data_IF_367356151714
#
_entry.id   IF_367356151714
#
_cell.length_a   1.000
_cell.length_b   1.000
_cell.length_c   1.000
_cell.angle_alpha   90.00
_cell.angle_beta   90.00
_cell.angle_gamma   90.00
#
_symmetry.space_group_name_H-M   'P 1'
#
loop_
_entity.id
_entity.type
_entity.pdbx_description
1 polymer ?
#
# COMPACT_ATOMS: atom_id res chain seq x y z
N UNK A 1 12.50 17.30 -13.28
CA UNK A 1 13.26 16.77 -12.36
C UNK A 1 12.57 15.16 -12.25
N UNK A 2 13.43 14.37 -12.73
CA UNK A 2 12.86 12.89 -13.12
C UNK A 2 13.07 12.24 -11.30
N UNK A 3 11.88 11.49 -11.63
CA UNK A 3 11.83 10.71 -10.35
C UNK A 3 12.68 9.73 -10.11
N UNK A 4 13.70 9.44 -9.55
CA UNK A 4 14.73 8.71 -9.43
C UNK A 4 14.43 6.73 -9.43
N UNK A 5 13.34 6.40 -9.48
CA UNK A 5 12.96 5.21 -9.65
C UNK A 5 12.34 4.82 -10.65
N UNK A 6 12.37 4.65 -11.95
CA UNK A 6 11.52 3.75 -13.01
C UNK A 6 11.53 2.56 -12.50
N UNK A 7 10.11 2.59 -12.41
CA UNK A 7 9.26 1.81 -12.02
C UNK A 7 9.31 0.58 -13.32
N UNK A 8 9.73 -0.46 -13.16
CA UNK A 8 9.51 -1.47 -14.24
C UNK A 8 8.31 -2.92 -14.10
N UNK A 9 7.87 -2.85 -15.02
CA UNK A 9 7.00 -4.09 -14.97
C UNK A 9 7.48 -4.95 -15.90
N UNK A 10 7.45 -6.04 -15.66
CA UNK A 10 7.80 -7.48 -16.75
C UNK A 10 9.38 -6.87 -17.57
N UNK A 11 9.92 -6.14 -16.93
CA UNK A 11 11.57 -5.67 -17.23
C UNK A 11 10.63 -4.76 -18.38
N UNK A 12 10.14 -4.19 -18.57
CA UNK A 12 9.29 -2.67 -18.91
C UNK A 12 9.20 -1.69 -18.13
N UNK A 13 10.03 -0.53 -18.63
CA UNK A 13 9.56 1.04 -17.58
C UNK A 13 7.76 1.28 -17.92
N UNK A 14 7.30 1.42 -17.05
CA UNK A 14 6.06 1.87 -17.35
C UNK A 14 5.97 3.24 -17.49
N UNK A 15 5.29 3.93 -18.40
CA UNK A 15 5.28 5.22 -18.70
C UNK A 15 3.46 6.12 -18.12
N UNK A 16 2.89 5.34 -17.82
CA UNK A 16 1.70 5.65 -16.87
C UNK A 16 0.81 4.84 -16.75
N UNK A 17 -0.15 5.34 -15.91
CA UNK A 17 -1.71 4.29 -15.64
C UNK A 17 -2.66 4.99 -14.92
N UNK A 18 -3.79 4.44 -15.29
CA UNK A 18 -5.08 4.95 -15.15
C UNK A 18 -5.75 3.62 -14.17
N UNK A 19 -6.81 4.08 -13.23
CA UNK A 19 -7.81 3.28 -12.93
C UNK A 19 -8.96 2.98 -12.75
N UNK A 20 -9.89 3.30 -12.79
CA UNK A 20 -11.31 3.12 -12.39
C UNK A 20 -12.29 2.71 -11.63
N UNK A 21 -13.32 2.52 -10.73
CA UNK A 21 -14.20 1.51 -10.42
C UNK A 21 -15.16 1.47 -12.10
N UNK A 22 -15.53 0.67 -12.30
CA UNK A 22 -16.84 0.40 -13.01
C UNK A 22 -17.95 -0.49 -12.37
N UNK A 23 -19.43 -0.06 -12.54
CA UNK A 23 -20.16 -1.58 -12.50
C UNK A 23 -20.28 -1.98 -13.57
N UNK A 24 -20.15 -3.66 -12.92
CA UNK A 24 -20.19 -4.98 -13.95
C UNK A 24 -21.81 -5.45 -13.74
N UNK A 25 -22.20 -4.85 -14.41
CA UNK A 25 -23.75 -5.39 -14.79
C UNK A 25 -24.32 -6.42 -14.71
N UNK A 26 -23.35 -7.64 -15.37
CA UNK A 26 -23.06 -9.28 -15.12
C UNK A 26 -23.13 -9.59 -13.69
N UNK A 27 -22.55 -9.13 -12.30
CA UNK A 27 -22.75 -9.30 -11.26
C UNK A 27 -22.95 -8.16 -10.50
N UNK A 28 -23.12 -7.07 -10.80
CA UNK A 28 -24.01 -6.00 -9.77
C UNK A 28 -22.70 -5.77 -8.70
N UNK A 29 -21.76 -5.70 -9.35
CA UNK A 29 -20.64 -5.19 -7.97
C UNK A 29 -19.77 -4.08 -9.00
N UNK A 30 -19.19 -2.99 -8.57
CA UNK A 30 -18.22 -2.15 -8.72
C UNK A 30 -17.06 -3.26 -8.90
N UNK A 31 -16.34 -3.21 -10.18
CA UNK A 31 -14.88 -3.69 -10.32
C UNK A 31 -14.03 -2.64 -10.67
N UNK A 32 -13.04 -3.28 -10.63
CA UNK A 32 -11.83 -2.51 -10.99
C UNK A 32 -11.13 -2.69 -12.21
N UNK A 33 -11.05 -1.38 -13.08
CA UNK A 33 -10.54 -1.50 -14.58
C UNK A 33 -9.28 -0.46 -14.63
N UNK A 34 -8.71 -0.92 -15.77
CA UNK A 34 -7.47 0.38 -15.77
C UNK A 34 -6.98 0.03 -16.79
N UNK A 35 -5.76 0.79 -17.10
CA UNK A 35 -4.83 0.93 -18.14
C UNK A 35 -3.20 0.81 -17.21
N UNK A 36 -2.28 0.36 -17.91
CA UNK A 36 -0.91 0.52 -17.63
C UNK A 36 -0.14 0.93 -18.96
N UNK A 37 0.68 2.04 -18.90
CA UNK A 37 1.19 1.97 -20.18
C UNK A 37 2.37 1.47 -19.93
N UNK A 38 3.07 0.86 -20.93
CA UNK A 38 4.70 0.78 -20.95
C UNK A 38 5.19 0.86 -22.27
N UNK A 39 6.65 1.12 -21.58
CA UNK A 39 7.75 1.56 -23.35
C UNK A 39 6.85 0.01 -24.04
N UNK A 40 7.77 0.77 -25.52
CA UNK A 40 7.55 0.01 -26.13
C UNK A 40 6.01 -0.02 -27.00
N UNK A 41 5.07 1.00 -26.42
CA UNK A 41 3.38 1.07 -27.29
C UNK A 41 2.87 -0.41 -26.76
N UNK A 42 3.45 -1.00 -25.53
CA UNK A 42 2.42 -2.24 -24.57
C UNK A 42 1.63 -1.49 -23.79
N UNK A 43 0.45 -2.26 -23.30
CA UNK A 43 0.03 -1.86 -22.42
C UNK A 43 -0.51 -3.15 -21.38
N UNK A 44 -1.07 -2.83 -20.17
CA UNK A 44 -1.25 -3.80 -19.20
C UNK A 44 -2.56 -3.22 -19.01
N UNK A 45 -4.34 -4.26 -19.92
CA UNK A 45 -5.34 -4.06 -19.37
C UNK A 45 -5.46 -4.60 -18.02
N UNK A 46 -6.19 -4.07 -17.33
CA UNK A 46 -6.74 -4.58 -15.68
C UNK A 46 -7.73 -4.96 -16.32
N UNK A 47 -8.63 -6.14 -15.71
CA UNK A 47 -10.07 -6.46 -15.49
C UNK A 47 -10.05 -7.30 -14.33
N UNK A 48 -10.89 -6.96 -13.67
CA UNK A 48 -11.06 -8.03 -12.55
C UNK A 48 -10.15 -9.06 -11.85
N UNK A 49 -9.39 -8.60 -11.39
CA UNK A 49 -7.95 -9.43 -11.12
C UNK A 49 -7.34 -10.56 -12.19
N UNK A 50 -7.63 -9.77 -13.48
CA UNK A 50 -7.15 -10.23 -14.55
C UNK A 50 -6.05 -9.28 -15.25
N UNK A 51 -4.74 -9.84 -16.03
CA UNK A 51 -4.15 -8.39 -16.42
C UNK A 51 -3.74 -9.36 -17.21
N UNK A 52 -4.22 -8.37 -18.59
CA UNK A 52 -3.93 -8.97 -20.07
C UNK A 52 -3.03 -7.73 -20.87
N UNK A 53 -1.75 -8.44 -21.38
CA UNK A 53 -0.99 -7.68 -21.84
C UNK A 53 -1.38 -7.78 -23.27
N UNK A 54 -1.78 -6.16 -24.08
CA UNK A 54 -1.87 -5.93 -25.12
C UNK A 54 -0.62 -5.27 -26.23
N UNK A 55 -0.61 -5.48 -27.47
CA UNK A 55 1.11 -5.34 -28.07
C UNK A 55 0.10 -3.82 -28.44
N UNK A 56 1.11 -3.31 -29.61
CA UNK A 56 1.03 -1.79 -29.96
C UNK A 56 -0.48 -2.24 -31.29
N UNK A 57 -0.45 -3.38 -31.71
CA UNK A 57 -1.74 -3.61 -32.59
C UNK A 57 -3.02 -3.72 -32.48
N UNK A 58 -3.34 -3.48 -30.51
CA UNK A 58 -4.03 -3.77 -30.01
C UNK A 58 -5.09 -5.65 -29.43
N UNK A 59 -4.02 -6.14 -30.07
CA UNK A 59 -4.35 -7.40 -30.05
C UNK A 59 -3.75 -8.27 -28.54
N UNK A 60 -4.34 -9.17 -27.78
CA UNK A 60 -3.76 -9.57 -26.55
C UNK A 60 -2.57 -10.61 -26.70
N UNK A 61 -1.59 -10.14 -26.70
CA UNK A 61 -0.34 -11.06 -26.64
C UNK A 61 0.24 -11.76 -25.51
N UNK A 62 -1.00 -11.67 -24.18
CA UNK A 62 -0.36 -12.56 -23.20
C UNK A 62 -1.45 -12.11 -21.83
N UNK A 63 -1.13 -13.05 -20.55
CA UNK A 63 -1.66 -12.55 -19.46
C UNK A 63 -0.64 -12.39 -17.91
N UNK A 64 -0.44 -11.74 -17.25
CA UNK A 64 0.13 -11.51 -15.88
C UNK A 64 -0.34 -12.66 -14.95
N UNK A 65 0.00 -13.70 -15.44
CA UNK A 65 -0.11 -14.82 -13.94
C UNK A 65 0.03 -14.33 -12.42
N UNK A 66 -0.39 -14.94 -11.25
CA UNK A 66 -0.23 -14.51 -10.50
C UNK A 66 0.61 -14.97 -9.74
N UNK A 67 1.31 -15.61 -10.39
CA UNK A 67 2.69 -16.67 -9.99
C UNK A 67 4.03 -15.66 -10.31
N UNK A 68 3.70 -14.50 -11.60
CA UNK A 68 4.75 -13.24 -11.42
C UNK A 68 4.52 -12.27 -10.67
N UNK A 69 6.23 -11.67 -10.44
CA UNK A 69 6.28 -10.89 -9.70
C UNK A 69 5.57 -9.35 -9.83
N UNK A 70 5.47 -9.31 -11.56
CA UNK A 70 4.54 -8.41 -11.81
C UNK A 70 3.07 -7.88 -11.54
N UNK A 71 2.22 -9.49 -10.95
CA UNK A 71 1.26 -8.95 -10.47
C UNK A 71 0.60 -8.67 -9.52
N UNK A 72 1.73 -9.10 -8.68
CA UNK A 72 1.94 -8.29 -7.43
C UNK A 72 1.89 -7.23 -7.39
N UNK A 73 2.89 -5.63 -7.72
CA UNK A 73 3.01 -4.82 -8.44
C UNK A 73 1.93 -4.04 -8.60
N UNK A 74 1.63 -4.66 -9.92
CA UNK A 74 -0.24 -4.41 -10.27
C UNK A 74 -1.12 -4.21 -9.44
N UNK A 75 -1.33 -5.03 -8.89
CA UNK A 75 -2.51 -5.34 -7.49
C UNK A 75 -1.81 -3.87 -6.14
N UNK A 76 -0.02 -3.70 -5.91
CA UNK A 76 0.03 -2.76 -5.09
C UNK A 76 -0.41 -1.13 -6.08
N UNK A 77 -0.04 -1.08 -7.20
CA UNK A 77 -0.68 0.25 -7.43
C UNK A 77 -1.83 0.33 -7.93
N UNK A 78 -2.77 -0.48 -7.71
CA UNK A 78 -4.34 -0.27 -7.60
C UNK A 78 -4.69 0.03 -6.84
N UNK A 79 -4.00 -1.11 -5.43
CA UNK A 79 -4.20 -0.28 -4.21
C UNK A 79 -3.70 1.25 -3.26
N UNK A 80 -2.50 2.01 -3.97
CA UNK A 80 -2.06 3.09 -3.98
C UNK A 80 -3.24 3.87 -4.55
N UNK A 81 -3.58 3.80 -5.95
CA UNK A 81 -4.11 4.68 -6.28
C UNK A 81 -6.10 4.80 -5.67
N UNK A 82 -6.66 3.61 -5.02
CA UNK A 82 -7.78 3.90 -4.53
C UNK A 82 -7.42 4.35 -2.93
N UNK A 83 -5.65 4.04 -2.50
CA UNK A 83 -6.14 4.06 -1.02
C UNK A 83 -6.04 6.00 -0.69
N UNK A 84 -5.77 6.75 -1.84
CA UNK A 84 -5.56 8.03 -1.47
C UNK A 84 -6.26 8.95 -1.99
N UNK A 85 -7.82 8.06 -2.09
CA UNK A 85 -9.19 8.44 -2.07
C UNK A 85 -10.03 8.12 -0.58
N UNK A 86 -8.85 7.57 0.18
CA UNK A 86 -9.45 7.08 1.74
C UNK A 86 -9.12 8.71 2.42
N UNK A 87 -9.15 9.87 2.32
CA UNK A 87 -8.70 10.87 3.51
C UNK A 87 -10.06 11.36 3.67
N UNK A 88 -10.54 10.07 4.39
CA UNK A 88 -11.58 10.51 5.31
C UNK A 88 -11.23 9.30 6.65
N UNK A 89 -11.68 10.47 7.84
CA UNK A 89 -11.54 9.98 9.09
C UNK A 89 -11.09 8.45 9.54
N UNK A 90 -11.11 6.78 8.79
CA UNK A 90 -11.22 5.88 8.95
C UNK A 90 -9.48 5.30 8.28
N UNK A 91 -9.35 6.22 7.35
CA UNK A 91 -8.17 5.59 6.72
C UNK A 91 -6.42 6.07 7.11
N UNK A 92 -6.59 6.82 8.50
CA UNK A 92 -5.28 7.21 8.74
C UNK A 92 -5.03 6.04 10.03
N UNK A 93 -6.33 5.13 10.35
CA UNK A 93 -6.24 4.30 11.32
C UNK A 93 -5.26 2.80 10.93
N UNK A 94 -4.87 2.96 9.54
CA UNK A 94 -4.06 1.36 9.56
C UNK A 94 -2.70 1.66 9.92
N UNK A 95 -2.00 2.07 10.93
CA UNK A 95 -1.05 2.13 11.45
C UNK A 95 -1.07 1.67 12.79
N UNK A 96 -2.05 1.49 13.03
CA UNK A 96 -2.59 1.36 14.41
C UNK A 96 -1.53 -0.36 15.11
N UNK A 97 -1.47 -1.04 14.48
CA UNK A 97 -1.16 -2.23 14.64
C UNK A 97 0.75 -2.00 15.49
N UNK A 98 1.07 -1.67 14.27
CA UNK A 98 2.60 -1.06 14.76
C UNK A 98 2.97 -0.46 15.66
N UNK A 99 2.28 0.75 15.21
CA UNK A 99 2.05 1.84 16.68
C UNK A 99 1.69 0.69 18.25
N UNK A 100 0.66 0.96 18.15
CA UNK A 100 -0.06 -0.20 20.03
C UNK A 100 1.58 -1.27 20.12
N UNK A 101 2.20 -1.58 19.31
CA UNK A 101 3.10 -2.71 19.75
C UNK A 101 4.09 -2.25 19.91
N UNK A 102 4.94 -0.50 19.36
CA UNK A 102 5.49 0.28 20.05
C UNK A 102 4.77 0.61 21.47
N UNK A 103 3.96 1.13 21.35
CA UNK A 103 3.84 1.67 22.79
C UNK A 103 3.64 0.72 24.12
N UNK A 104 3.06 -0.39 23.76
CA UNK A 104 3.23 -1.46 24.92
C UNK A 104 4.37 -2.10 25.11
N UNK A 105 5.33 -2.16 24.15
CA UNK A 105 7.41 -2.46 24.38
C UNK A 105 7.39 -1.21 25.28
N UNK A 106 7.08 0.42 24.78
CA UNK A 106 7.87 1.22 25.59
C UNK A 106 7.49 1.41 26.81
N UNK A 107 6.32 0.89 27.00
CA UNK A 107 5.13 0.89 28.41
C UNK A 107 6.05 -0.70 29.07
N UNK A 108 5.96 -1.32 28.88
CA UNK A 108 6.81 -2.57 29.16
C UNK A 108 7.89 -2.28 29.76
N UNK A 109 8.86 -1.61 29.11
CA UNK A 109 10.09 -0.97 29.57
C UNK A 109 10.59 0.18 30.47
N UNK A 110 9.11 0.94 30.63
CA UNK A 110 9.43 2.00 31.69
C UNK A 110 8.39 1.55 32.92
N UNK A 111 7.86 0.26 32.79
CA UNK A 111 7.45 -0.60 34.24
C UNK A 111 8.86 -1.11 34.69
N UNK A 112 9.73 -1.75 33.88
CA UNK A 112 10.98 -2.75 34.42
C UNK A 112 11.74 -1.24 34.88
N UNK A 113 11.93 -0.49 34.47
CA UNK A 113 12.59 0.69 34.60
C UNK A 113 12.04 1.23 36.71
N UNK A 114 10.86 1.60 36.70
CA UNK A 114 10.26 1.82 37.97
C UNK A 114 10.26 0.40 38.55
N UNK A 115 10.39 -0.87 38.06
CA UNK A 115 10.65 -1.93 39.02
C UNK A 115 11.84 -2.14 39.84
N UNK A 116 12.74 -1.59 38.95
CA UNK A 116 14.45 -1.82 39.08
C UNK A 116 14.41 -0.26 40.00
N UNK A 117 13.83 1.00 39.91
CA UNK A 117 14.22 1.90 40.52
C UNK A 117 13.76 1.51 41.76
N UNK A 118 14.15 2.43 42.58
CA UNK A 118 14.28 2.60 44.32
C UNK A 118 13.07 3.91 44.73
N UNK A 119 12.60 4.05 43.82
CA UNK A 119 11.36 5.38 43.25
C UNK A 119 10.01 4.74 43.99
N UNK A 120 9.11 5.39 44.50
CA UNK A 120 7.55 5.10 45.27
C UNK A 120 7.22 6.11 44.57
N UNK A 121 6.30 5.20 44.00
CA UNK A 121 5.08 5.74 43.11
C UNK A 121 4.10 7.44 43.70
N UNK A 122 4.49 7.58 44.75
CA UNK A 122 3.77 8.69 45.81
C UNK A 122 4.98 10.05 45.72
N UNK A 123 6.28 9.30 45.52
CA UNK A 123 6.99 10.48 45.30
C UNK A 123 7.22 11.01 43.86
N UNK A 124 6.78 10.37 43.15
CA UNK A 124 7.01 10.92 41.43
C UNK A 124 5.95 11.76 41.08
N UNK A 125 6.47 13.05 41.33
CA UNK A 125 5.52 13.85 41.11
C UNK A 125 5.60 14.44 39.35
N UNK A 126 6.26 13.77 38.87
CA UNK A 126 6.44 14.50 37.15
C UNK A 126 6.48 13.03 36.64
N UNK A 127 5.67 12.89 35.40
CA UNK A 127 5.05 12.60 34.39
C UNK A 127 6.14 11.88 33.65
N UNK A 128 5.93 10.97 33.96
CA UNK A 128 7.02 9.52 32.87
C UNK A 128 6.94 9.86 32.01
N UNK A 129 6.12 10.49 30.77
CA UNK A 129 6.32 11.49 29.41
C UNK A 129 7.25 11.86 29.26
N UNK A 130 8.39 12.21 29.96
CA UNK A 130 9.38 13.80 30.16
C UNK A 130 10.57 12.76 29.98
N UNK A 131 10.76 11.90 30.23
CA UNK A 131 11.99 10.50 30.06
C UNK A 131 11.99 10.17 28.23
N UNK A 132 11.04 10.20 27.28
CA UNK A 132 10.82 9.84 26.02
C UNK A 132 10.71 10.87 25.28
N UNK A 133 11.54 12.05 25.48
CA UNK A 133 11.73 13.41 24.53
C UNK A 133 12.57 13.53 24.43
#
# INVERSE_FOLDING_TARGET
>A
MEAKVQKTILGKKIRGFEFYKQLDYKFNKMRVHGIVWLEDGERIHVRFNEFKIINNLGQVSGMVLKSNPGYKRIKRMIARWFSSYRKGSKGGQMHHVSYWRSRAIDGMHNINLFRTSTVKFSENRSNFLKLAS
#
